data_IF_051035944810
#
_entry.id   IF_051035944810
#
_cell.length_a   1.000
_cell.length_b   1.000
_cell.length_c   1.000
_cell.angle_alpha   90.00
_cell.angle_beta   90.00
_cell.angle_gamma   90.00
#
_symmetry.space_group_name_H-M   'P 1'
#
loop_
_entity.id
_entity.type
_entity.pdbx_description
1 polymer ?
#
# COMPACT_ATOMS: atom_id res chain seq x y z
N UNK A 1 28.46 9.50 -20.31
CA UNK A 1 27.27 10.63 -19.28
C UNK A 1 27.46 10.16 -17.80
N UNK A 2 27.68 11.00 -17.17
CA UNK A 2 27.51 11.38 -15.30
C UNK A 2 26.04 10.68 -15.36
N UNK A 3 25.67 9.86 -14.39
CA UNK A 3 24.39 8.89 -14.44
C UNK A 3 24.62 10.19 -13.02
N UNK A 4 23.04 11.16 -13.47
CA UNK A 4 22.50 11.73 -12.77
C UNK A 4 21.81 11.01 -11.47
N UNK A 5 22.29 11.25 -10.09
CA UNK A 5 21.97 10.43 -8.91
C UNK A 5 20.28 10.35 -8.43
N UNK A 6 19.82 11.87 -8.04
CA UNK A 6 18.66 11.84 -7.84
C UNK A 6 18.02 12.83 -8.81
N UNK A 7 18.35 14.05 -9.06
CA UNK A 7 17.47 15.37 -9.63
C UNK A 7 18.51 15.07 -10.87
N UNK A 8 17.00 14.92 -11.99
CA UNK A 8 16.90 15.19 -13.38
C UNK A 8 16.75 16.61 -14.03
N UNK A 9 16.61 17.58 -13.32
CA UNK A 9 15.36 18.11 -13.94
C UNK A 9 14.27 18.77 -14.88
N UNK A 10 14.17 17.08 -15.26
CA UNK A 10 13.24 16.73 -15.97
C UNK A 10 11.99 17.24 -16.06
N UNK A 11 11.45 17.83 -14.99
CA UNK A 11 10.17 17.59 -13.97
C UNK A 11 9.52 18.97 -13.79
N UNK A 12 10.51 20.07 -14.06
CA UNK A 12 10.70 21.28 -13.40
C UNK A 12 9.75 22.36 -13.82
N UNK A 13 8.75 21.76 -15.05
CA UNK A 13 7.60 22.36 -15.83
C UNK A 13 6.70 21.79 -15.81
N UNK A 14 6.19 20.86 -14.56
CA UNK A 14 5.08 20.12 -14.06
C UNK A 14 5.13 19.24 -14.86
N UNK A 15 5.86 18.65 -15.46
CA UNK A 15 5.49 17.55 -16.29
C UNK A 15 6.20 16.12 -15.63
N UNK A 16 6.29 15.13 -15.82
CA UNK A 16 6.91 13.85 -15.38
C UNK A 16 6.74 12.65 -17.03
N UNK A 17 7.98 11.64 -17.08
CA UNK A 17 7.67 10.20 -17.51
C UNK A 17 7.14 9.50 -17.13
N UNK A 18 6.06 8.79 -17.66
CA UNK A 18 5.75 7.32 -16.98
C UNK A 18 7.29 6.30 -17.75
N UNK A 19 6.51 5.18 -17.07
CA UNK A 19 7.97 4.23 -17.47
C UNK A 19 7.94 3.58 -18.81
N UNK A 20 7.15 3.66 -19.95
CA UNK A 20 6.36 3.84 -21.31
C UNK A 20 7.64 4.84 -21.75
N UNK A 21 7.84 6.27 -21.06
CA UNK A 21 8.54 7.35 -21.89
C UNK A 21 7.80 7.91 -21.86
N UNK A 22 6.08 8.25 -22.23
CA UNK A 22 5.04 9.02 -22.29
C UNK A 22 4.99 10.62 -21.35
N UNK A 23 4.94 11.57 -21.99
CA UNK A 23 5.26 12.71 -20.98
C UNK A 23 3.68 12.80 -20.47
N UNK A 24 3.47 13.02 -19.21
CA UNK A 24 1.96 13.50 -18.49
C UNK A 24 2.24 14.88 -17.45
N UNK A 25 1.09 15.54 -17.28
CA UNK A 25 1.40 16.46 -16.27
C UNK A 25 1.70 16.12 -14.97
N UNK A 26 2.28 16.31 -14.28
CA UNK A 26 2.45 15.59 -12.74
C UNK A 26 0.81 15.63 -11.95
N UNK A 27 -0.19 16.52 -12.42
CA UNK A 27 -1.39 16.72 -11.62
C UNK A 27 -1.97 15.27 -12.33
N UNK A 28 -1.58 14.84 -13.14
CA UNK A 28 -2.45 13.84 -13.72
C UNK A 28 -3.10 12.91 -12.73
N UNK A 29 -3.96 12.01 -12.94
CA UNK A 29 -4.73 11.09 -12.28
C UNK A 29 -3.67 9.45 -12.20
N UNK A 30 -3.02 9.43 -13.29
CA UNK A 30 -2.25 8.48 -12.97
C UNK A 30 -1.13 8.68 -11.81
N UNK A 31 -0.52 10.14 -12.00
CA UNK A 31 0.81 10.05 -11.25
C UNK A 31 0.02 10.18 -9.74
N UNK A 32 -0.89 10.61 -9.86
CA UNK A 32 -1.94 10.90 -7.92
C UNK A 32 -2.17 9.58 -7.93
N UNK A 33 -2.75 9.01 -8.36
CA UNK A 33 -2.59 7.12 -8.15
C UNK A 33 -1.31 7.15 -7.79
N UNK A 34 -0.49 6.61 -8.25
CA UNK A 34 0.87 5.88 -8.06
C UNK A 34 1.94 6.46 -6.99
N UNK A 35 1.15 8.62 -6.71
CA UNK A 35 1.87 8.61 -5.20
C UNK A 35 1.32 8.70 -4.20
N UNK A 36 -0.19 8.36 -4.30
CA UNK A 36 -0.91 7.84 -2.80
C UNK A 36 -0.22 6.70 -2.63
N UNK A 37 -0.52 5.74 -3.46
CA UNK A 37 0.25 4.38 -3.33
C UNK A 37 1.67 4.53 -2.59
N UNK A 38 2.29 5.27 -3.21
CA UNK A 38 3.93 5.37 -2.17
C UNK A 38 3.53 6.09 -0.98
N UNK A 39 2.70 7.30 -0.63
CA UNK A 39 2.14 7.58 0.89
C UNK A 39 1.54 6.61 1.32
N UNK A 40 0.72 5.43 0.82
CA UNK A 40 0.50 4.23 1.44
C UNK A 40 1.17 2.99 2.01
N UNK A 41 2.80 2.89 1.01
CA UNK A 41 3.78 2.26 1.23
C UNK A 41 4.50 3.27 2.79
N UNK A 42 5.07 4.48 2.33
CA UNK A 42 5.56 5.05 3.79
C UNK A 42 5.02 4.59 5.11
N UNK A 43 3.73 4.77 5.26
CA UNK A 43 2.71 4.39 6.81
C UNK A 43 2.55 3.00 6.78
N UNK A 44 3.28 1.86 5.67
CA UNK A 44 3.37 0.80 6.15
C UNK A 44 4.16 0.17 6.52
N UNK A 45 5.51 0.99 6.14
CA UNK A 45 6.99 0.97 6.83
C UNK A 45 7.16 1.59 8.16
N UNK A 46 6.46 2.76 8.33
CA UNK A 46 6.38 3.15 9.64
C UNK A 46 5.81 2.26 10.90
N UNK A 47 4.22 1.61 9.92
CA UNK A 47 4.46 0.55 10.52
C UNK A 47 5.07 -0.71 11.37
N UNK A 48 5.73 -0.81 10.70
CA UNK A 48 6.85 -2.23 10.29
C UNK A 48 7.81 -1.87 11.59
N UNK A 49 8.23 -0.64 11.36
CA UNK A 49 9.44 -0.10 12.16
C UNK A 49 9.33 0.13 13.46
N UNK A 50 7.99 0.46 13.94
CA UNK A 50 7.31 0.22 14.94
C UNK A 50 6.84 -1.24 15.76
N UNK A 51 6.76 -1.77 15.40
CA UNK A 51 6.08 -3.13 15.54
C UNK A 51 7.00 -4.22 15.99
N UNK A 52 6.57 -4.58 16.80
CA UNK A 52 7.93 -5.92 17.82
C UNK A 52 7.35 -7.10 17.56
N UNK A 53 6.26 -7.32 16.63
CA UNK A 53 5.68 -8.61 16.34
C UNK A 53 6.47 -9.46 14.77
N UNK A 54 7.54 -10.44 15.31
CA UNK A 54 7.89 -10.87 13.76
C UNK A 54 6.83 -10.90 12.66
N UNK A 55 6.54 -11.68 13.45
CA UNK A 55 5.31 -12.52 12.20
C UNK A 55 4.73 -11.07 11.25
N UNK A 56 4.48 -10.60 12.04
CA UNK A 56 3.68 -9.06 11.60
C UNK A 56 4.75 -8.32 10.49
N UNK A 57 5.75 -8.34 11.23
CA UNK A 57 7.11 -7.82 10.57
C UNK A 57 7.17 -8.31 8.71
N UNK A 58 7.31 -9.17 9.04
CA UNK A 58 7.21 -10.39 7.59
C UNK A 58 6.31 -9.55 6.66
N UNK A 59 5.25 -10.10 6.91
CA UNK A 59 4.06 -9.82 6.27
C UNK A 59 4.03 -8.08 5.62
N UNK A 60 4.06 -7.51 7.14
CA UNK A 60 4.58 -5.81 6.46
C UNK A 60 5.22 -5.62 5.42
N UNK A 61 6.68 -6.30 5.72
CA UNK A 61 7.56 -5.90 4.39
C UNK A 61 7.44 -6.50 3.06
N UNK A 62 6.71 -7.70 3.18
CA UNK A 62 6.07 -8.66 1.58
C UNK A 62 4.92 -7.44 1.25
N UNK A 63 4.16 -7.06 1.77
CA UNK A 63 3.30 -5.70 1.51
C UNK A 63 4.03 -4.48 0.84
N UNK A 64 5.06 -4.16 1.53
CA UNK A 64 5.98 -3.32 1.15
C UNK A 64 6.57 -3.09 -0.52
N UNK A 65 7.29 -4.58 -0.62
CA UNK A 65 8.08 -5.11 -1.86
C UNK A 65 6.88 -5.20 -2.61
N UNK A 66 5.61 -6.01 -2.34
CA UNK A 66 4.60 -5.78 -3.39
C UNK A 66 4.07 -4.30 -4.36
N UNK A 67 4.25 -3.58 -3.29
CA UNK A 67 3.75 -2.33 -3.68
C UNK A 67 4.27 -1.39 -4.82
N UNK A 68 6.21 -2.15 -4.85
CA UNK A 68 6.68 -0.89 -5.59
C UNK A 68 6.35 -1.97 -7.30
N UNK A 69 6.48 -3.27 -7.77
CA UNK A 69 5.77 -3.51 -8.84
C UNK A 69 4.34 -2.94 -9.23
N UNK A 70 3.63 -2.79 -8.48
CA UNK A 70 1.99 -2.47 -8.52
C UNK A 70 2.31 -0.56 -8.82
N UNK A 71 2.83 -0.10 -8.33
CA UNK A 71 3.00 1.54 -8.49
C UNK A 71 4.05 1.40 -10.16
N UNK A 72 4.83 0.89 -10.01
CA UNK A 72 5.52 0.89 -11.64
C UNK A 72 4.38 0.17 -13.04
N UNK A 73 3.43 -1.20 -12.68
CA UNK A 73 3.08 -1.62 -13.34
C UNK A 73 2.15 -0.04 -13.54
N UNK A 74 1.31 0.49 -12.87
CA UNK A 74 0.24 1.64 -12.50
C UNK A 74 1.06 2.40 -13.43
N UNK A 75 2.30 2.80 -13.56
CA UNK A 75 2.88 4.09 -14.35
C UNK A 75 3.90 3.30 -16.25
N UNK A 76 2.67 2.30 -16.17
CA UNK A 76 3.23 1.64 -17.84
C UNK A 76 4.82 1.40 -17.75
N UNK A 77 4.83 0.20 -16.95
CA UNK A 77 6.04 -0.48 -17.34
C UNK A 77 5.84 -2.08 -17.60
N UNK A 78 6.00 -1.81 -18.69
CA UNK A 78 5.38 -2.99 -19.52
C UNK A 78 6.29 -4.86 -19.37
N UNK A 79 7.80 -4.27 -18.47
CA UNK A 79 8.12 -5.44 -17.92
C UNK A 79 7.31 -6.13 -16.63
N UNK A 80 6.78 -5.30 -15.96
CA UNK A 80 5.77 -5.76 -14.32
C UNK A 80 4.80 -6.72 -14.32
N UNK A 81 5.10 -7.59 -14.09
CA UNK A 81 3.21 -7.99 -13.51
C UNK A 81 2.51 -7.62 -13.36
N UNK A 82 0.95 -7.79 -14.15
CA UNK A 82 0.14 -7.67 -13.74
C UNK A 82 -0.04 -7.77 -12.08
N UNK A 83 -0.39 -7.26 -11.40
CA UNK A 83 -1.43 -6.47 -9.95
C UNK A 83 -2.12 -8.46 -9.82
N UNK A 84 -1.62 -9.28 -8.87
CA UNK A 84 -2.08 -10.69 -8.82
C UNK A 84 -2.58 -9.91 -6.55
N UNK A 85 -4.35 -10.30 -7.05
CA UNK A 85 -5.25 -9.85 -5.70
C UNK A 85 -4.76 -10.90 -4.93
N UNK A 86 -4.26 -12.36 -5.09
CA UNK A 86 -4.82 -13.20 -4.18
C UNK A 86 -3.54 -13.09 -3.20
N UNK A 87 -2.58 -12.78 -3.32
CA UNK A 87 -1.53 -12.68 -2.34
C UNK A 87 -2.11 -11.68 -1.08
N UNK A 88 -3.24 -10.72 -1.70
CA UNK A 88 -3.62 -9.86 -0.62
C UNK A 88 -5.31 -10.55 -0.01
N UNK A 89 -5.83 -11.23 -0.66
CA UNK A 89 -6.78 -11.77 -0.12
C UNK A 89 -6.39 -13.41 0.85
N UNK A 90 -5.39 -13.91 0.52
CA UNK A 90 -4.43 -15.05 1.40
C UNK A 90 -4.06 -14.32 2.79
N UNK A 91 -3.34 -13.36 2.78
CA UNK A 91 -3.09 -12.69 4.14
C UNK A 91 -4.51 -12.26 4.33
N UNK A 92 -5.59 -11.91 4.39
CA UNK A 92 -6.78 -11.42 4.63
C UNK A 92 -7.17 -12.96 5.85
N UNK A 93 -7.33 -13.99 4.93
CA UNK A 93 -7.70 -15.11 5.17
C UNK A 93 -6.76 -15.42 6.58
N UNK A 94 -5.48 -15.72 6.25
CA UNK A 94 -4.37 -16.22 7.42
C UNK A 94 -4.82 -15.35 8.78
N UNK A 95 -4.80 -13.64 8.27
CA UNK A 95 -5.25 -13.13 10.03
C UNK A 95 -6.53 -13.35 10.43
N UNK A 96 -7.80 -13.50 9.53
CA UNK A 96 -9.29 -14.55 9.90
C UNK A 96 -8.44 -15.71 10.68
N UNK A 97 -7.88 -16.19 9.86
CA UNK A 97 -8.05 -17.66 10.90
C UNK A 97 -6.79 -17.65 12.26
N UNK A 98 -6.23 -16.52 12.27
CA UNK A 98 -5.28 -16.71 13.91
C UNK A 98 -5.87 -15.88 14.41
N UNK A 99 -6.78 -14.56 14.39
CA UNK A 99 -7.26 -13.95 14.93
C UNK A 99 -8.75 -14.75 15.47
N UNK A 100 -9.51 -15.25 14.76
CA UNK A 100 -10.66 -16.46 15.20
C UNK A 100 -11.99 -15.04 15.38
N UNK A 101 -11.22 -13.88 14.60
CA UNK A 101 -12.24 -12.75 14.70
C UNK A 101 -12.90 -12.27 13.83
N UNK A 102 -14.79 -12.23 13.92
CA UNK A 102 -15.56 -11.68 13.14
C UNK A 102 -15.28 -10.26 12.81
N UNK A 103 -15.73 -9.53 11.38
CA UNK A 103 -15.41 -8.20 10.98
C UNK A 103 -15.78 -7.49 12.02
N UNK A 104 -14.91 -5.62 12.90
CA UNK A 104 -15.75 -5.18 13.81
C UNK A 104 -14.90 -4.18 13.48
N UNK A 105 -15.93 -2.90 13.50
CA UNK A 105 -14.91 -1.12 13.53
C UNK A 105 -13.81 -1.27 14.83
N UNK A 106 -13.17 -0.76 14.91
CA UNK A 106 -11.72 -0.67 16.24
C UNK A 106 -11.79 0.81 15.97
N UNK A 107 -11.67 1.39 17.10
CA UNK A 107 -10.36 2.72 17.31
C UNK A 107 -9.44 2.75 16.88
N UNK A 108 -8.79 3.47 15.97
CA UNK A 108 -7.39 3.30 16.06
C UNK A 108 -6.49 4.41 16.97
N UNK A 109 -5.38 3.79 17.66
CA UNK A 109 -4.65 4.64 18.96
C UNK A 109 -4.51 3.13 20.23
N UNK A 110 -4.38 1.92 19.86
CA UNK A 110 -4.56 1.33 21.20
C UNK A 110 -2.59 0.83 21.18
N UNK A 111 -2.02 0.62 19.83
CA UNK A 111 -0.85 0.91 19.55
C UNK A 111 -0.09 1.47 18.32
N UNK A 112 0.76 1.76 18.76
CA UNK A 112 1.81 2.42 17.29
C UNK A 112 1.43 2.30 16.31
N UNK A 113 2.01 0.71 15.89
CA UNK A 113 1.96 0.37 15.00
C UNK A 113 0.58 0.07 14.15
N UNK A 114 -0.56 -0.04 14.71
CA UNK A 114 -1.54 -0.60 14.86
C UNK A 114 -2.30 0.80 14.00
N UNK A 115 -1.98 2.23 14.93
CA UNK A 115 -2.22 3.37 14.49
C UNK A 115 -1.61 4.19 13.04
N UNK A 116 -0.86 3.64 12.98
CA UNK A 116 -0.04 3.89 11.43
C UNK A 116 -0.39 3.36 10.62
N UNK A 117 -0.89 1.94 10.74
CA UNK A 117 -1.66 0.74 10.21
C UNK A 117 -3.12 1.56 10.19
N UNK A 118 -3.81 2.06 10.33
CA UNK A 118 -4.97 2.85 9.97
C UNK A 118 -4.98 4.14 9.22
N UNK A 119 -4.05 4.74 9.81
CA UNK A 119 -3.03 5.87 8.18
C UNK A 119 -2.96 5.25 7.21
N UNK A 120 -1.99 4.43 7.08
CA UNK A 120 -2.08 3.77 5.73
C UNK A 120 -3.27 3.03 4.94
N UNK A 121 -3.98 2.27 6.07
CA UNK A 121 -5.38 2.15 5.11
C UNK A 121 -6.76 3.44 4.84
N UNK A 122 -6.72 4.60 5.63
CA UNK A 122 -7.29 5.32 4.78
C UNK A 122 -6.66 6.13 3.80
N UNK A 123 -5.31 5.96 3.45
CA UNK A 123 -4.28 6.81 2.43
C UNK A 123 -4.69 5.34 0.90
N UNK A 124 -4.72 4.48 1.16
CA UNK A 124 -5.29 3.10 0.40
C UNK A 124 -6.64 3.56 0.01
N UNK A 125 -7.89 4.23 1.17
CA UNK A 125 -9.01 4.25 0.13
C UNK A 125 -9.03 5.89 -0.12
N UNK A 126 -7.88 6.91 0.06
CA UNK A 126 -7.66 7.74 -0.62
C UNK A 126 -7.24 7.33 -1.97
N UNK A 127 -6.24 6.62 -2.12
CA UNK A 127 -5.61 6.37 -3.83
C UNK A 127 -7.21 4.78 -4.53
N UNK A 128 -7.78 4.26 -3.76
CA UNK A 128 -8.92 3.74 -4.24
C UNK A 128 -9.61 4.67 -5.29
N UNK A 129 -10.12 5.83 -4.73
CA UNK A 129 -10.89 6.63 -5.28
C UNK A 129 -10.45 7.46 -6.17
N UNK A 130 -8.97 7.49 -6.35
CA UNK A 130 -8.32 8.17 -7.63
C UNK A 130 -8.29 7.06 -8.82
N UNK A 131 -8.46 5.40 -7.89
CA UNK A 131 -8.15 4.57 -8.95
C UNK A 131 -9.68 4.70 -10.01
N UNK A 132 -10.84 4.50 -8.47
CA UNK A 132 -12.17 4.77 -9.81
C UNK A 132 -12.60 5.73 -10.74
N UNK A 133 -11.63 6.85 -10.67
CA UNK A 133 -12.04 7.68 -12.33
C UNK A 133 -11.12 7.44 -13.19
N UNK A 134 -10.08 6.75 -12.86
CA UNK A 134 -8.88 6.00 -14.10
C UNK A 134 -9.61 4.89 -14.73
N UNK A 135 -10.10 3.82 -14.15
CA UNK A 135 -11.32 2.85 -14.00
C UNK A 135 -12.34 3.34 -14.81
N UNK A 136 -13.36 4.33 -14.70
CA UNK A 136 -14.49 4.37 -15.20
C UNK A 136 -14.08 5.29 -16.58
N UNK A 137 -13.18 5.67 -17.01
CA UNK A 137 -12.17 6.32 -18.16
C UNK A 137 -11.59 5.06 -18.91
N UNK A 138 -11.77 3.67 -18.79
CA UNK A 138 -10.24 2.61 -19.23
C UNK A 138 -9.18 3.03 -19.32
N UNK A 139 -8.77 3.43 -18.04
CA UNK A 139 -7.29 4.08 -18.25
C UNK A 139 -6.99 3.21 -17.14
N UNK A 140 -7.58 2.22 -16.35
CA UNK A 140 -6.82 1.10 -15.41
C UNK A 140 -7.49 -0.50 -15.77
N UNK A 141 -6.88 -1.18 -16.14
CA UNK A 141 -7.31 -2.29 -15.86
C UNK A 141 -7.96 -2.51 -14.53
N UNK A 142 -8.82 -3.98 -14.63
CA UNK A 142 -9.63 -4.69 -13.83
C UNK A 142 -8.81 -5.50 -12.34
N UNK A 143 -7.66 -5.80 -13.19
CA UNK A 143 -6.60 -6.51 -11.96
C UNK A 143 -5.91 -5.14 -10.90
N UNK A 144 -5.57 -4.13 -11.62
CA UNK A 144 -5.16 -2.88 -11.00
C UNK A 144 -6.15 -2.20 -10.19
N UNK A 145 -7.54 -2.24 -10.66
CA UNK A 145 -8.38 -1.34 -9.77
C UNK A 145 -8.62 -2.77 -8.47
N UNK A 146 -8.93 -4.05 -9.15
CA UNK A 146 -9.60 -5.01 -7.58
C UNK A 146 -7.80 -4.69 -6.42
N UNK A 147 -6.96 -5.03 -7.50
CA UNK A 147 -6.04 -4.81 -6.09
C UNK A 147 -5.59 -3.43 -5.29
N UNK A 148 -5.42 -2.29 -5.84
CA UNK A 148 -5.92 -1.24 -4.97
C UNK A 148 -7.03 -1.51 -4.36
N UNK A 149 -8.38 -1.74 -4.64
CA UNK A 149 -9.78 -1.91 -3.53
C UNK A 149 -9.74 -2.58 -2.85
N UNK A 150 -9.00 -4.15 -2.49
CA UNK A 150 -8.88 -5.23 -1.49
C UNK A 150 -7.46 -4.74 -0.65
N UNK A 151 -6.41 -3.43 -1.13
CA UNK A 151 -5.58 -3.22 -0.34
C UNK A 151 -5.96 -2.41 1.17
N UNK A 152 -7.24 -1.51 0.91
CA UNK A 152 -7.53 -1.17 1.88
C UNK A 152 -8.04 -2.37 3.42
N UNK A 153 -8.73 -3.27 2.87
CA UNK A 153 -9.19 -4.41 3.87
C UNK A 153 -7.95 -5.48 4.09
N UNK A 154 -7.17 -5.77 3.45
CA UNK A 154 -5.43 -5.99 3.77
C UNK A 154 -4.83 -5.22 4.72
N UNK A 155 -4.64 -4.13 4.84
CA UNK A 155 -4.05 -3.41 5.97
C UNK A 155 -5.03 -3.48 7.27
N UNK A 156 -6.54 -3.82 6.78
CA UNK A 156 -7.54 -3.21 8.39
C UNK A 156 -7.16 -4.41 9.15
N UNK A 157 -6.92 -5.89 8.23
CA UNK A 157 -6.66 -6.74 8.61
C UNK A 157 -5.53 -7.48 9.57
N UNK A 158 -4.46 -6.57 9.43
CA UNK A 158 -3.14 -6.12 9.82
C UNK A 158 -3.23 -5.60 11.45
N UNK A 159 -4.27 -4.51 11.13
CA UNK A 159 -3.90 -3.76 12.41
C UNK A 159 -5.02 -4.64 13.14
N UNK A 160 -5.84 -5.28 12.49
CA UNK A 160 -6.55 -5.85 13.43
C UNK A 160 -5.58 -7.38 14.33
N UNK A 161 -4.60 -7.77 13.70
CA UNK A 161 -3.98 -8.52 13.94
C UNK A 161 -2.97 -8.42 15.05
N UNK A 162 -2.20 -6.95 15.10
CA UNK A 162 -1.66 -6.35 15.86
C UNK A 162 -2.48 -6.39 17.28
N UNK A 163 -3.50 -5.56 16.78
CA UNK A 163 -4.63 -5.50 18.27
C UNK A 163 -4.74 -6.67 18.94
N UNK A 164 -4.49 -8.07 18.18
CA UNK A 164 -5.08 -9.09 18.58
C UNK A 164 -4.16 -9.75 19.84
N UNK A 165 -2.61 -9.52 18.83
CA UNK A 165 -0.93 -10.08 19.62
C UNK A 165 -1.48 -8.78 21.04
N UNK A 166 -1.01 -7.69 20.78
CA UNK A 166 -1.37 -6.65 21.81
C UNK A 166 -2.34 -7.23 23.00
N UNK A 167 -3.34 -7.40 22.97
CA UNK A 167 -4.48 -7.59 23.72
C UNK A 167 -4.10 -9.52 24.72
N UNK A 168 -3.23 -10.37 23.52
CA UNK A 168 -2.90 -11.43 24.34
C UNK A 168 -1.47 -11.52 24.87
N UNK A 169 -1.08 -10.00 25.46
CA UNK A 169 0.54 -9.93 26.04
C UNK A 169 1.49 -10.62 25.71
N UNK A 170 0.89 -10.46 24.24
CA UNK A 170 2.10 -11.85 23.24
C UNK A 170 3.02 -10.64 22.52
N UNK A 171 3.77 -9.37 23.09
CA UNK A 171 4.47 -8.31 22.74
C UNK A 171 5.26 -8.15 23.66
N UNK A 172 6.99 -7.94 23.46
CA UNK A 172 7.86 -7.59 24.22
C UNK A 172 7.45 -6.30 24.11
N UNK A 173 7.79 -4.88 25.38
CA UNK A 173 8.24 -3.83 25.03
C UNK A 173 9.41 -3.18 24.61
N UNK A 174 9.57 -2.95 23.52
CA UNK A 174 10.57 -2.42 23.15
C UNK A 174 11.24 -1.56 24.45
N UNK A 175 12.43 -1.92 24.85
CA UNK A 175 13.59 -0.92 25.77
C UNK A 175 13.79 0.18 24.66
#
# INVERSE_FOLDING_TARGET
MSKKWITTKGGDKGETSLCDGTRVPKDSLRVELYGTLDECQAHIGMARAACSYPEVCEELCRLEQALGPVMGYIARCETLPVPDISVLEELIEKVRTITGETFRFVRPGDSLPGAALHVARTVARRAERVAVKLFRNNELDDSSYAYVNRLSDTIYALALWIDHLTREGKGTPCE
#
